data_IF_343057212678
#
_entry.id   IF_343057212678
#
_cell.length_a   1.000
_cell.length_b   1.000
_cell.length_c   1.000
_cell.angle_alpha   90.00
_cell.angle_beta   90.00
_cell.angle_gamma   90.00
#
_symmetry.space_group_name_H-M   'P 1'
#
loop_
_entity.id
_entity.type
_entity.pdbx_description
1 polymer ?
#
# COMPACT_ATOMS: atom_id res chain seq x y z
N UNK A 1 13.28 22.04 -86.98
CA UNK A 1 14.16 22.06 -85.68
C UNK A 1 13.64 23.12 -85.11
N UNK A 2 13.52 24.74 -85.64
CA UNK A 2 12.78 25.79 -84.49
C UNK A 2 11.78 25.18 -83.62
N UNK A 3 10.51 24.65 -84.50
CA UNK A 3 9.52 24.47 -83.98
C UNK A 3 9.30 23.45 -82.84
N UNK A 4 10.10 22.45 -83.04
CA UNK A 4 10.33 21.16 -81.67
C UNK A 4 10.70 21.43 -80.53
N UNK A 5 11.88 22.65 -80.88
CA UNK A 5 12.66 23.06 -79.22
C UNK A 5 11.38 23.91 -78.80
N UNK A 6 10.64 25.14 -79.23
CA UNK A 6 9.79 25.96 -78.51
C UNK A 6 8.97 25.32 -77.79
N UNK A 7 7.66 23.93 -78.34
CA UNK A 7 7.19 22.64 -77.75
C UNK A 7 8.08 21.99 -76.63
N UNK A 8 8.99 21.55 -76.54
CA UNK A 8 10.12 20.60 -75.46
C UNK A 8 9.97 22.21 -74.15
N UNK A 9 10.23 22.90 -74.27
CA UNK A 9 10.80 24.39 -73.52
C UNK A 9 9.24 24.59 -72.78
N UNK A 10 8.29 24.89 -73.44
CA UNK A 10 6.70 25.17 -72.94
C UNK A 10 6.30 23.53 -72.57
N UNK A 11 6.21 23.03 -72.64
CA UNK A 11 6.15 21.57 -72.07
C UNK A 11 7.15 21.35 -70.59
N UNK A 12 8.12 21.91 -70.83
CA UNK A 12 9.32 21.72 -69.53
C UNK A 12 8.80 22.72 -68.70
N UNK A 13 8.62 23.87 -68.86
CA UNK A 13 8.62 25.06 -68.67
C UNK A 13 6.84 24.72 -67.65
N UNK A 14 5.93 24.12 -68.06
CA UNK A 14 4.47 23.66 -67.23
C UNK A 14 4.72 22.74 -66.81
N UNK A 15 5.64 21.42 -66.87
CA UNK A 15 6.51 20.72 -65.50
C UNK A 15 6.99 21.40 -64.43
N UNK A 16 7.77 22.27 -64.95
CA UNK A 16 8.48 22.89 -63.42
C UNK A 16 7.42 23.43 -63.06
N UNK A 17 6.18 24.21 -63.78
CA UNK A 17 5.13 25.18 -62.97
C UNK A 17 4.20 24.34 -62.08
N UNK A 18 4.09 23.46 -62.41
CA UNK A 18 2.90 22.33 -62.04
C UNK A 18 3.89 21.09 -60.71
N UNK A 19 5.19 20.89 -60.83
CA UNK A 19 6.02 20.55 -59.49
C UNK A 19 6.31 21.85 -58.70
N UNK A 20 6.27 22.64 -59.41
CA UNK A 20 6.19 24.25 -58.23
C UNK A 20 4.97 24.76 -57.68
N UNK A 21 3.74 24.36 -58.02
CA UNK A 21 2.45 23.70 -57.74
C UNK A 21 2.30 23.10 -56.77
N UNK A 22 2.79 22.19 -56.91
CA UNK A 22 2.75 20.91 -55.84
C UNK A 22 3.34 21.78 -54.63
N UNK A 23 4.22 22.00 -54.16
CA UNK A 23 5.45 22.54 -53.32
C UNK A 23 5.16 23.65 -52.25
N UNK A 24 3.87 24.32 -52.07
CA UNK A 24 3.17 25.18 -50.91
C UNK A 24 2.29 23.97 -50.13
N UNK A 25 1.81 23.16 -50.06
CA UNK A 25 1.02 22.72 -48.75
C UNK A 25 1.51 23.15 -47.52
N UNK A 26 0.33 23.89 -47.09
CA UNK A 26 0.64 24.61 -45.61
C UNK A 26 0.62 23.52 -44.65
N UNK A 27 2.25 23.49 -44.07
CA UNK A 27 2.13 22.57 -42.93
C UNK A 27 1.38 22.88 -41.90
N UNK A 28 0.71 22.19 -41.15
CA UNK A 28 -0.03 21.84 -39.76
C UNK A 28 0.34 21.38 -38.26
N UNK A 29 0.23 21.68 -37.03
CA UNK A 29 0.17 21.06 -36.34
C UNK A 29 -0.19 19.51 -36.03
N UNK A 30 -0.49 18.23 -35.83
CA UNK A 30 -0.94 17.28 -35.73
C UNK A 30 -2.68 17.48 -35.41
N UNK A 31 -3.26 16.64 -36.27
CA UNK A 31 -5.01 16.30 -35.66
C UNK A 31 -4.67 14.48 -35.22
N UNK A 32 -5.18 14.90 -33.77
CA UNK A 32 -5.07 14.10 -32.86
C UNK A 32 -6.47 13.92 -32.39
N UNK A 33 -7.09 12.41 -31.74
CA UNK A 33 -8.11 12.10 -31.28
C UNK A 33 -7.65 11.63 -30.01
N UNK A 34 -8.23 11.50 -28.64
CA UNK A 34 -7.91 11.00 -27.34
C UNK A 34 -8.68 9.78 -27.30
N UNK A 35 -8.53 8.64 -26.78
CA UNK A 35 -9.20 7.52 -26.79
C UNK A 35 -9.75 7.25 -25.46
N UNK A 36 -11.22 6.69 -25.31
CA UNK A 36 -11.69 6.81 -23.65
C UNK A 36 -10.59 5.85 -22.77
N UNK A 37 -11.01 5.98 -21.75
CA UNK A 37 -9.98 5.33 -20.42
C UNK A 37 -10.56 4.32 -20.30
N UNK A 38 -10.06 3.15 -19.96
CA UNK A 38 -10.02 1.92 -19.11
C UNK A 38 -9.04 1.48 -18.04
N UNK A 39 -9.31 0.61 -17.63
CA UNK A 39 -8.50 -0.37 -16.63
C UNK A 39 -8.11 0.51 -16.02
N UNK A 40 -9.42 1.25 -15.10
CA UNK A 40 -9.11 2.65 -14.42
C UNK A 40 -8.97 1.92 -12.80
N UNK A 41 -7.26 1.72 -12.10
CA UNK A 41 -7.53 1.02 -10.61
C UNK A 41 -7.23 2.72 -9.80
N UNK A 42 -6.74 2.31 -8.42
CA UNK A 42 -6.15 3.40 -7.57
C UNK A 42 -5.08 4.34 -7.89
N UNK A 43 -4.18 3.70 -8.77
CA UNK A 43 -3.02 4.14 -8.66
C UNK A 43 -2.51 4.28 -10.53
N UNK A 44 -3.13 3.63 -11.31
CA UNK A 44 -3.13 3.48 -13.32
C UNK A 44 -4.49 3.34 -13.54
N UNK A 45 -4.18 3.53 -14.81
CA UNK A 45 -5.56 3.66 -16.03
C UNK A 45 -4.99 3.55 -17.25
N UNK A 46 -5.49 2.95 -18.06
CA UNK A 46 -5.10 2.88 -19.62
C UNK A 46 -6.14 4.07 -20.37
N UNK A 47 -4.92 4.36 -21.55
CA UNK A 47 -5.87 4.90 -22.69
C UNK A 47 -4.73 5.42 -23.83
N UNK A 48 -5.04 6.72 -24.51
CA UNK A 48 -4.36 6.31 -25.72
C UNK A 48 -5.12 7.39 -27.17
N UNK A 49 -4.52 7.31 -28.20
CA UNK A 49 -5.01 8.10 -29.11
C UNK A 49 -4.74 7.32 -30.39
N UNK A 50 -5.19 8.34 -31.52
CA UNK A 50 -5.13 8.62 -33.13
C UNK A 50 -4.62 9.56 -33.29
N UNK A 51 -3.37 9.34 -33.84
CA UNK A 51 -3.13 10.48 -34.58
C UNK A 51 -3.57 10.58 -36.18
N UNK A 52 -4.78 11.16 -36.43
CA UNK A 52 -5.44 10.61 -37.46
C UNK A 52 -4.77 11.36 -39.15
N UNK A 53 -4.05 12.83 -38.75
CA UNK A 53 -3.30 13.66 -39.63
C UNK A 53 -2.01 13.95 -39.45
N UNK A 54 -1.49 13.97 -39.86
CA UNK A 54 0.48 14.57 -39.48
C UNK A 54 0.61 15.82 -39.91
N UNK A 55 -0.43 16.56 -40.36
CA UNK A 55 -0.65 17.86 -40.53
C UNK A 55 0.50 18.07 -42.02
N UNK A 56 1.10 17.38 -42.63
CA UNK A 56 2.00 17.42 -43.87
C UNK A 56 3.48 16.79 -42.92
N UNK A 57 3.55 16.89 -42.01
CA UNK A 57 5.41 16.74 -41.54
C UNK A 57 5.38 15.40 -40.45
N UNK A 58 6.30 14.91 -40.52
CA UNK A 58 6.36 13.40 -40.12
C UNK A 58 6.33 14.13 -38.62
N UNK A 59 5.64 12.98 -37.47
CA UNK A 59 5.30 12.70 -36.36
C UNK A 59 6.91 12.41 -35.68
N UNK A 60 7.26 13.23 -34.89
CA UNK A 60 8.86 12.93 -34.19
C UNK A 60 8.60 12.57 -32.26
N UNK A 61 7.21 12.87 -32.31
CA UNK A 61 6.95 11.68 -30.56
C UNK A 61 4.78 12.05 -30.62
N UNK A 62 4.47 11.39 -29.88
CA UNK A 62 3.34 11.22 -29.57
C UNK A 62 2.91 10.41 -28.07
N UNK A 63 1.95 10.75 -27.76
CA UNK A 63 1.52 9.90 -25.86
C UNK A 63 0.46 10.77 -25.69
N UNK A 64 -0.08 10.50 -24.43
CA UNK A 64 -1.00 11.22 -23.37
C UNK A 64 -0.38 12.19 -22.13
N UNK A 65 -1.02 12.75 -21.76
CA UNK A 65 -0.82 13.64 -20.81
C UNK A 65 -1.85 14.10 -19.99
N UNK A 66 -1.97 13.84 -19.11
CA UNK A 66 -2.81 13.99 -18.01
C UNK A 66 -2.85 15.17 -16.36
N UNK A 67 -3.73 15.80 -15.97
CA UNK A 67 -3.58 16.43 -14.62
C UNK A 67 -5.12 16.46 -14.10
N UNK A 68 -4.82 17.07 -12.86
CA UNK A 68 -5.89 16.84 -11.97
C UNK A 68 -6.88 18.41 -12.42
N UNK A 69 -6.14 19.07 -13.15
CA UNK A 69 -6.96 20.37 -13.64
C UNK A 69 -7.12 20.04 -15.41
N UNK A 70 -8.26 20.96 -15.69
CA UNK A 70 -8.62 20.60 -17.06
C UNK A 70 -7.52 20.98 -18.10
N UNK A 71 -7.87 20.99 -19.29
CA UNK A 71 -6.53 20.92 -20.23
C UNK A 71 -4.96 20.76 -20.38
N UNK A 72 -4.69 19.55 -19.59
CA UNK A 72 -3.28 19.15 -19.52
C UNK A 72 -2.74 18.91 -21.03
N UNK A 73 -1.89 19.45 -20.61
CA UNK A 73 -0.90 19.56 -21.97
C UNK A 73 0.84 18.81 -21.37
N UNK A 74 1.82 19.00 -22.65
CA UNK A 74 3.30 17.75 -21.96
C UNK A 74 3.77 18.88 -21.16
N UNK A 75 3.65 19.88 -20.74
CA UNK A 75 4.07 20.02 -19.17
C UNK A 75 3.35 19.42 -17.89
N UNK A 76 2.27 18.71 -18.36
CA UNK A 76 2.31 18.20 -16.99
C UNK A 76 2.49 16.64 -17.01
N UNK A 77 2.47 15.51 -16.26
CA UNK A 77 2.10 14.29 -16.45
C UNK A 77 1.93 14.03 -17.99
N UNK A 78 2.89 12.57 -18.74
CA UNK A 78 2.77 12.33 -19.84
C UNK A 78 3.44 11.83 -19.57
N UNK A 79 3.36 10.59 -20.88
CA UNK A 79 4.19 9.63 -21.53
C UNK A 79 4.44 10.15 -23.01
N UNK A 80 5.73 8.83 -23.91
CA UNK A 80 6.13 9.24 -25.31
C UNK A 80 5.77 7.86 -25.21
N UNK A 81 4.90 7.40 -26.55
CA UNK A 81 4.60 6.38 -27.21
C UNK A 81 5.13 6.41 -28.29
N UNK A 82 6.24 6.82 -28.97
CA UNK A 82 6.65 6.76 -30.14
C UNK A 82 5.99 7.49 -31.34
N UNK A 83 6.41 7.55 -32.22
CA UNK A 83 6.56 8.46 -33.69
C UNK A 83 5.07 7.94 -34.60
N UNK A 84 4.97 9.21 -35.57
CA UNK A 84 4.18 8.27 -37.16
C UNK A 84 2.76 8.29 -36.58
N UNK A 85 1.97 8.21 -37.36
CA UNK A 85 0.72 8.41 -37.57
C UNK A 85 -0.08 6.83 -37.05
N UNK A 86 -1.67 7.00 -36.71
CA UNK A 86 -2.25 5.57 -36.33
C UNK A 86 -2.76 5.77 -34.69
N UNK A 87 -2.82 5.23 -34.77
CA UNK A 87 -3.64 4.53 -32.89
C UNK A 87 -2.44 3.71 -32.09
N UNK A 88 -2.13 4.31 -30.70
CA UNK A 88 -1.60 4.14 -30.17
C UNK A 88 -2.26 3.86 -28.21
N UNK A 89 -1.84 3.09 -27.80
CA UNK A 89 -2.11 2.63 -26.49
C UNK A 89 -1.27 3.60 -25.73
N UNK A 90 -1.53 3.72 -24.46
CA UNK A 90 -0.60 4.31 -23.00
C UNK A 90 -1.22 3.59 -21.91
N UNK A 91 -0.21 3.28 -21.14
CA UNK A 91 -0.60 3.28 -19.26
C UNK A 91 0.07 4.33 -18.95
N UNK A 92 -1.05 5.15 -17.79
CA UNK A 92 -1.04 5.94 -16.77
C UNK A 92 -0.62 5.50 -15.41
N UNK A 93 0.27 5.77 -14.75
CA UNK A 93 1.09 5.64 -13.79
C UNK A 93 0.70 6.74 -12.48
N UNK A 94 0.92 6.60 -11.41
CA UNK A 94 1.65 7.69 -10.02
C UNK A 94 0.15 8.15 -9.83
N UNK A 95 -1.12 7.66 -10.11
CA UNK A 95 -2.25 8.31 -10.05
C UNK A 95 -2.68 8.65 -8.21
N UNK A 96 -3.34 9.49 -7.95
CA UNK A 96 -3.86 8.99 -5.93
C UNK A 96 -5.15 8.70 -6.31
N UNK A 97 -5.54 7.53 -5.39
CA UNK A 97 -6.70 7.08 -5.35
C UNK A 97 -8.06 7.74 -5.29
N UNK A 98 -9.11 7.97 -5.46
CA UNK A 98 -10.66 8.83 -6.10
C UNK A 98 -10.46 10.15 -5.96
N UNK A 99 -9.53 10.09 -7.36
CA UNK A 99 -9.23 11.38 -7.60
C UNK A 99 -9.62 11.82 -9.02
N UNK A 100 -9.97 12.80 -9.33
CA UNK A 100 -10.66 12.95 -10.72
C UNK A 100 -8.92 13.31 -11.81
N UNK A 101 -9.07 13.02 -12.76
CA UNK A 101 -8.12 13.61 -14.10
C UNK A 101 -8.68 13.70 -15.22
N UNK A 102 -8.13 14.55 -15.61
CA UNK A 102 -8.39 14.92 -17.40
C UNK A 102 -6.66 14.53 -17.88
N UNK A 103 -7.58 13.84 -19.34
CA UNK A 103 -6.40 13.37 -20.08
C UNK A 103 -6.59 13.64 -21.51
N UNK A 104 -5.67 14.00 -22.58
CA UNK A 104 -5.21 14.11 -23.45
C UNK A 104 -4.26 13.36 -24.56
N UNK A 105 -5.04 12.98 -25.18
CA UNK A 105 -3.79 12.50 -26.63
C UNK A 105 -2.62 13.57 -27.18
N UNK A 106 -1.60 13.42 -27.15
CA UNK A 106 -0.93 14.40 -28.26
C UNK A 106 0.39 13.97 -28.83
N UNK A 107 0.20 14.80 -30.31
CA UNK A 107 1.58 14.46 -31.10
C UNK A 107 2.39 15.70 -31.43
N UNK A 108 3.81 15.78 -31.90
CA UNK A 108 4.50 17.01 -32.24
C UNK A 108 4.96 16.38 -33.54
N UNK A 109 5.16 17.07 -34.28
CA UNK A 109 5.51 17.61 -35.63
C UNK A 109 6.68 18.45 -35.58
N UNK A 110 7.08 18.89 -36.63
CA UNK A 110 7.86 20.41 -36.85
C UNK A 110 7.15 21.79 -36.92
N UNK A 111 5.89 21.53 -37.09
CA UNK A 111 5.34 22.49 -36.84
C UNK A 111 4.24 23.30 -35.80
N UNK A 112 4.53 22.27 -34.53
CA UNK A 112 3.95 22.52 -33.08
C UNK A 112 3.14 21.03 -32.81
N UNK A 113 2.85 20.98 -31.49
CA UNK A 113 2.02 20.46 -31.09
C UNK A 113 0.31 20.17 -31.01
N UNK A 114 -0.08 18.76 -31.41
CA UNK A 114 -1.28 18.75 -31.47
C UNK A 114 -1.86 17.82 -30.40
N UNK A 115 -3.08 18.22 -29.88
CA UNK A 115 -3.96 17.75 -28.86
C UNK A 115 -5.66 17.26 -29.78
N UNK A 116 -5.86 15.78 -28.67
CA UNK A 116 -7.18 15.29 -29.18
C UNK A 116 -7.75 16.18 -27.78
N UNK A 117 -9.18 15.74 -28.08
CA UNK A 117 -10.22 16.09 -27.02
C UNK A 117 -9.61 15.67 -25.33
N UNK A 118 -10.43 16.48 -24.45
CA UNK A 118 -10.17 15.85 -23.30
C UNK A 118 -10.86 14.86 -22.59
N UNK A 119 -10.56 13.77 -21.80
CA UNK A 119 -11.61 13.21 -21.70
C UNK A 119 -11.38 13.45 -19.97
N UNK A 120 -12.24 12.84 -19.08
CA UNK A 120 -12.10 12.50 -17.39
C UNK A 120 -12.32 11.54 -17.19
N UNK A 121 -11.54 11.06 -16.36
CA UNK A 121 -11.80 9.76 -15.42
C UNK A 121 -11.72 10.04 -14.24
N UNK A 122 -12.17 9.06 -13.14
CA UNK A 122 -11.93 9.27 -11.60
C UNK A 122 -11.09 7.50 -11.37
N UNK A 123 -10.20 8.16 -10.24
CA UNK A 123 -9.49 6.70 -9.70
C UNK A 123 -10.12 6.11 -8.96
N UNK A 124 -10.17 4.66 -8.52
CA UNK A 124 -10.85 3.88 -7.99
C UNK A 124 -10.12 4.21 -6.26
N UNK A 125 -11.63 3.86 -5.16
CA UNK A 125 -11.17 4.67 -4.03
C UNK A 125 -10.39 3.49 -3.57
N UNK A 126 -9.53 4.01 -2.43
CA UNK A 126 -9.30 2.55 -1.14
C UNK A 126 -10.19 2.26 -0.51
N UNK A 127 -10.76 0.85 -0.66
CA UNK A 127 -11.50 0.09 0.40
C UNK A 127 -10.76 -0.76 1.69
N UNK A 128 -11.70 -1.15 2.55
CA UNK A 128 -11.21 -2.48 3.39
C UNK A 128 -10.76 -3.25 3.10
N UNK A 129 -9.72 -3.48 3.58
CA UNK A 129 -8.70 -5.23 3.26
C UNK A 129 -9.90 -6.10 3.32
N UNK A 130 -9.74 -6.88 2.78
CA UNK A 130 -10.18 -8.52 2.95
C UNK A 130 -9.15 -9.23 3.19
N UNK A 131 -9.58 -10.05 4.53
CA UNK A 131 -9.01 -11.49 5.04
C UNK A 131 -9.25 -11.74 6.10
N UNK A 132 -8.69 -12.91 5.99
CA UNK A 132 -9.76 -14.55 7.12
C UNK A 132 -8.85 -14.78 8.30
N UNK A 133 -9.60 -14.81 9.47
CA UNK A 133 -8.96 -15.32 10.80
C UNK A 133 -8.54 -16.76 10.43
N UNK A 134 -7.08 -17.33 10.98
CA UNK A 134 -6.60 -19.05 11.12
C UNK A 134 -7.47 -19.36 11.69
N UNK A 135 -7.51 -20.73 11.89
CA UNK A 135 -8.03 -21.44 13.05
C UNK A 135 -6.73 -21.29 13.80
N UNK A 136 -7.55 -21.37 15.18
CA UNK A 136 -6.47 -21.52 16.48
C UNK A 136 -5.96 -22.97 16.87
N UNK A 137 -4.93 -22.97 17.35
CA UNK A 137 -3.62 -23.78 17.70
C UNK A 137 -3.05 -24.01 18.61
N UNK A 138 -2.75 -24.67 19.58
CA UNK A 138 -1.77 -24.37 20.65
C UNK A 138 -2.43 -23.42 21.96
N UNK A 139 -3.54 -24.33 22.26
CA UNK A 139 -4.48 -23.80 23.46
C UNK A 139 -3.44 -24.38 24.59
N UNK A 140 -3.29 -23.56 25.41
CA UNK A 140 -2.95 -23.61 26.83
C UNK A 140 -3.55 -22.43 27.87
N UNK A 141 -3.25 -23.23 29.42
CA UNK A 141 -4.35 -22.03 30.13
C UNK A 141 -3.82 -20.92 30.11
N UNK A 142 -2.93 -20.21 29.50
CA UNK A 142 -2.90 -19.34 29.37
C UNK A 142 -1.96 -18.11 28.08
N UNK A 143 -2.09 -19.47 26.88
CA UNK A 143 -1.41 -19.07 25.61
C UNK A 143 -2.38 -19.62 24.14
N UNK A 144 -2.61 -18.83 23.56
CA UNK A 144 -2.78 -19.83 22.29
C UNK A 144 -2.40 -19.03 20.72
N UNK A 145 -2.14 -19.45 19.79
CA UNK A 145 -1.94 -19.51 18.32
C UNK A 145 -2.48 -19.06 17.67
N UNK A 146 -3.16 -18.18 17.05
CA UNK A 146 -4.27 -17.74 15.87
C UNK A 146 -3.02 -16.65 14.28
N UNK A 147 -3.63 -16.37 13.70
CA UNK A 147 -3.29 -15.52 12.59
C UNK A 147 -4.43 -14.97 11.94
N UNK A 148 -4.24 -14.52 10.32
CA UNK A 148 -5.06 -14.08 9.63
C UNK A 148 -4.10 -14.41 8.46
N UNK A 149 -4.96 -14.38 7.28
CA UNK A 149 -4.55 -14.40 5.70
C UNK A 149 -5.38 -13.06 5.08
N UNK A 150 -4.54 -12.14 4.35
CA UNK A 150 -5.12 -11.04 3.94
C UNK A 150 -4.92 -11.17 2.48
N UNK A 151 -5.84 -11.48 1.59
CA UNK A 151 -6.10 -11.68 0.36
C UNK A 151 -6.08 -10.78 -0.52
N UNK A 152 -6.85 -9.02 -0.08
CA UNK A 152 -6.74 -8.11 -0.90
C UNK A 152 -6.23 -6.69 0.32
N UNK A 153 -5.39 -6.16 -0.04
CA UNK A 153 -5.10 -5.09 0.93
C UNK A 153 -6.40 -3.44 0.10
N UNK A 154 -7.07 -3.76 0.22
CA UNK A 154 -8.25 -2.69 -0.75
C UNK A 154 -7.80 -2.16 -1.45
N UNK A 155 -6.41 -1.77 -2.08
CA UNK A 155 -6.43 -1.00 -2.82
C UNK A 155 -5.14 -0.01 -2.69
N UNK A 156 -4.46 -0.20 -1.19
CA UNK A 156 -3.50 0.69 -0.48
C UNK A 156 -2.84 -0.09 0.61
N UNK A 157 -1.85 0.13 0.89
CA UNK A 157 -0.98 -0.51 2.00
C UNK A 157 -1.63 -0.54 2.99
N UNK A 158 -1.13 -1.59 3.60
CA UNK A 158 -1.35 -2.32 4.99
C UNK A 158 -0.25 -2.07 5.98
N UNK A 159 -0.78 -1.15 6.89
CA UNK A 159 0.02 -0.53 7.59
C UNK A 159 0.02 -1.04 9.45
N UNK A 160 -0.81 -1.86 9.40
CA UNK A 160 -0.80 -2.82 10.20
C UNK A 160 -1.50 -3.78 10.67
N UNK A 161 -1.32 -4.86 11.19
CA UNK A 161 -2.22 -6.19 11.18
C UNK A 161 -1.95 -6.78 12.61
N UNK A 162 -2.45 -7.83 12.51
CA UNK A 162 -2.30 -8.77 13.91
C UNK A 162 -3.99 -9.77 14.06
N UNK A 163 -3.79 -10.41 15.73
CA UNK A 163 -5.05 -10.54 16.10
C UNK A 163 -5.65 -10.26 17.24
N UNK A 164 -6.68 -9.60 17.29
CA UNK A 164 -7.51 -9.11 18.62
C UNK A 164 -8.37 -10.12 19.02
N UNK A 165 -8.16 -9.99 20.46
CA UNK A 165 -9.09 -10.80 21.39
C UNK A 165 -10.14 -10.06 22.42
N UNK A 166 -11.02 -10.89 23.29
CA UNK A 166 -11.44 -10.49 24.09
C UNK A 166 -12.30 -11.64 24.78
N UNK A 167 -12.89 -11.12 25.71
CA UNK A 167 -14.14 -12.28 26.59
C UNK A 167 -15.43 -11.81 26.18
N UNK A 168 -15.81 -11.26 25.19
CA UNK A 168 -16.96 -10.65 24.47
C UNK A 168 -16.82 -10.80 22.88
N UNK A 169 -18.25 -11.07 22.61
CA UNK A 169 -17.88 -11.21 21.27
C UNK A 169 -17.01 -10.10 20.38
N UNK A 170 -16.88 -10.05 19.15
CA UNK A 170 -16.81 -9.30 18.18
C UNK A 170 -15.83 -8.25 18.27
N UNK A 171 -14.19 -8.86 19.10
CA UNK A 171 -13.63 -7.94 19.47
C UNK A 171 -12.63 -7.05 18.14
N UNK A 172 -12.36 -6.16 18.50
CA UNK A 172 -11.70 -4.82 17.97
C UNK A 172 -10.13 -4.42 18.00
N UNK A 173 -9.49 -3.72 17.80
CA UNK A 173 -8.12 -3.48 18.01
C UNK A 173 -7.72 -2.52 19.06
N UNK A 174 -9.35 -2.19 19.49
CA UNK A 174 -9.12 -1.41 20.73
C UNK A 174 -9.38 -2.47 22.06
N UNK A 175 -9.75 -3.84 22.03
CA UNK A 175 -9.33 -5.02 22.93
C UNK A 175 -7.81 -5.30 22.63
N UNK A 176 -7.36 -6.75 23.79
CA UNK A 176 -5.93 -7.48 23.02
C UNK A 176 -6.29 -7.29 22.02
N UNK A 177 -4.53 -7.00 21.32
CA UNK A 177 -4.05 -7.52 20.46
C UNK A 177 -2.97 -7.67 19.89
N UNK A 178 -2.81 -7.94 18.90
CA UNK A 178 -1.27 -8.38 18.66
C UNK A 178 -0.71 -7.42 17.60
N UNK A 179 0.84 -6.62 17.52
CA UNK A 179 1.42 -6.16 16.41
C UNK A 179 1.93 -7.09 15.42
N UNK A 180 1.84 -8.14 14.02
CA UNK A 180 2.32 -8.73 13.34
C UNK A 180 3.18 -7.73 12.45
N UNK A 181 2.96 -6.65 12.13
CA UNK A 181 3.90 -5.94 10.99
C UNK A 181 2.41 -5.46 10.13
N UNK A 182 3.26 -5.36 9.21
CA UNK A 182 2.58 -4.81 7.73
C UNK A 182 2.57 -5.70 6.45
N UNK A 183 2.17 -4.76 5.01
CA UNK A 183 1.45 -5.81 4.08
C UNK A 183 0.63 -6.72 4.22
N UNK A 184 0.48 -7.57 3.10
CA UNK A 184 -0.65 -8.80 2.82
C UNK A 184 -0.16 -10.13 2.99
N UNK A 185 -0.56 -11.13 2.68
CA UNK A 185 -0.31 -12.41 2.73
C UNK A 185 -0.60 -13.27 4.40
N UNK A 186 -0.14 -14.13 4.69
CA UNK A 186 -0.55 -14.53 5.90
C UNK A 186 0.43 -14.28 6.66
N UNK A 187 -0.14 -14.39 8.12
CA UNK A 187 0.87 -14.22 9.32
C UNK A 187 0.05 -15.02 10.44
N UNK A 188 0.93 -15.24 11.58
CA UNK A 188 0.86 -15.97 12.70
C UNK A 188 0.94 -15.21 13.56
N UNK A 189 -0.21 -15.01 15.35
CA UNK A 189 0.25 -14.25 16.26
C UNK A 189 0.30 -15.03 17.25
N UNK A 190 0.66 -14.74 18.25
CA UNK A 190 0.88 -15.73 19.66
C UNK A 190 -0.13 -14.68 20.61
N UNK A 191 -1.12 -15.51 20.77
CA UNK A 191 -1.90 -14.65 22.01
C UNK A 191 -1.34 -14.99 23.75
N UNK A 192 -1.18 -14.25 24.25
CA UNK A 192 -0.51 -14.44 25.33
C UNK A 192 -1.18 -13.95 26.31
N UNK A 193 -0.95 -14.20 27.77
CA UNK A 193 -1.81 -13.45 29.14
C UNK A 193 -3.28 -13.65 29.08
N UNK A 194 -3.73 -14.51 28.72
CA UNK A 194 -4.67 -15.27 28.76
C UNK A 194 -5.49 -15.58 30.56
N UNK A 195 -6.46 -15.84 30.99
CA UNK A 195 -6.49 -16.28 31.95
C UNK A 195 -7.34 -17.28 31.88
N UNK A 196 -7.19 -18.36 32.58
CA UNK A 196 -7.56 -19.91 32.37
C UNK A 196 -9.05 -20.10 33.24
N UNK A 197 -9.35 -21.04 32.25
CA UNK A 197 -11.17 -21.50 32.71
C UNK A 197 -11.43 -20.56 31.67
N UNK A 198 -11.08 -19.59 30.72
CA UNK A 198 -11.90 -18.78 29.97
C UNK A 198 -11.95 -18.83 28.60
N UNK A 199 -13.24 -18.47 28.20
CA UNK A 199 -13.94 -18.35 26.66
C UNK A 199 -13.52 -16.99 26.17
N UNK A 200 -12.49 -17.14 25.25
CA UNK A 200 -11.92 -16.01 24.62
C UNK A 200 -12.67 -16.20 22.98
N UNK A 201 -13.36 -14.83 22.24
CA UNK A 201 -13.25 -14.55 20.88
C UNK A 201 -12.08 -13.65 20.41
N UNK A 202 -11.87 -14.32 18.79
CA UNK A 202 -10.87 -13.90 18.24
C UNK A 202 -11.02 -13.37 16.58
N UNK A 203 -10.57 -11.94 16.62
CA UNK A 203 -10.24 -11.78 14.86
C UNK A 203 -9.04 -11.50 14.29
N UNK A 204 -8.57 -11.79 13.67
CA UNK A 204 -7.52 -10.98 12.51
C UNK A 204 -7.89 -9.74 12.20
N UNK A 205 -7.20 -8.58 12.39
CA UNK A 205 -7.42 -7.43 11.99
C UNK A 205 -5.88 -6.88 10.83
N UNK A 206 -6.41 -5.75 9.87
CA UNK A 206 -5.68 -5.03 9.16
C UNK A 206 -6.04 -4.01 8.89
N UNK A 207 -4.83 -2.81 8.62
CA UNK A 207 -5.64 -1.79 8.50
C UNK A 207 -5.00 -0.97 7.19
N UNK A 208 -5.46 -0.44 7.14
CA UNK A 208 -5.20 0.61 5.93
C UNK A 208 -5.89 2.13 5.30
N UNK A 209 -5.47 2.84 5.04
CA UNK A 209 -5.55 4.26 4.95
C UNK A 209 -7.43 4.43 5.16
N UNK A 210 -7.97 3.25 4.37
CA UNK A 210 -9.67 3.00 4.67
C UNK A 210 -10.03 2.97 5.92
N UNK A 211 -9.14 2.51 6.75
CA UNK A 211 -9.57 1.87 7.63
C UNK A 211 -9.18 0.01 8.27
N UNK A 212 -9.80 0.04 9.71
CA UNK A 212 -9.37 -1.39 9.87
C UNK A 212 -10.63 -2.40 9.58
N UNK A 213 -10.16 -3.13 8.65
CA UNK A 213 -10.74 -4.78 8.64
C UNK A 213 -10.54 -5.86 9.17
N UNK A 214 -11.55 -6.38 9.15
CA UNK A 214 -11.52 -7.71 10.32
C UNK A 214 -11.41 -8.66 9.82
N UNK A 215 -11.02 -10.03 10.06
CA UNK A 215 -11.47 -11.27 9.56
C UNK A 215 -12.40 -12.35 10.72
N UNK A 216 -13.11 -13.21 9.95
CA UNK A 216 -14.33 -13.96 10.61
C UNK A 216 -13.71 -14.59 12.21
N UNK A 217 -14.91 -14.29 13.22
CA UNK A 217 -14.76 -14.90 14.36
C UNK A 217 -14.24 -15.84 14.46
N UNK A 218 -13.67 -16.19 15.43
CA UNK A 218 -13.35 -17.73 15.75
C UNK A 218 -13.61 -17.45 17.45
N UNK A 219 -13.39 -18.72 18.39
CA UNK A 219 -13.37 -18.27 19.71
C UNK A 219 -12.77 -19.80 20.16
N UNK A 220 -12.63 -19.58 20.92
CA UNK A 220 -11.89 -20.99 22.11
C UNK A 220 -11.90 -20.45 23.38
N UNK A 221 -11.83 -22.08 23.84
CA UNK A 221 -11.45 -21.99 25.91
C UNK A 221 -10.57 -22.07 26.23
N UNK A 222 -9.68 -21.61 27.00
CA UNK A 222 -8.44 -22.15 27.54
C UNK A 222 -8.80 -23.22 28.90
N UNK A 223 -7.73 -24.16 28.99
CA UNK A 223 -8.43 -25.20 29.99
C UNK A 223 -8.34 -24.94 31.16
N UNK A 224 -9.06 -25.42 32.02
CA UNK A 224 -9.62 -25.11 33.46
C UNK A 224 -7.72 -25.46 33.97
N UNK A 225 -7.57 -25.01 35.18
CA UNK A 225 -6.44 -25.23 35.49
C UNK A 225 -6.78 -26.84 36.23
N UNK A 226 -6.30 -27.80 35.82
CA UNK A 226 -5.78 -28.88 36.29
C UNK A 226 -4.63 -29.52 37.15
N UNK A 227 -3.48 -28.50 36.98
CA UNK A 227 -2.19 -28.30 38.11
C UNK A 227 -2.93 -28.01 39.62
N UNK A 228 -1.63 -28.78 40.62
CA UNK A 228 -2.15 -28.46 42.05
C UNK A 228 -2.44 -27.16 41.72
N UNK A 229 -3.62 -27.06 42.61
CA UNK A 229 -3.87 -25.22 43.10
C UNK A 229 -3.14 -25.41 44.69
N UNK A 230 -2.42 -24.21 44.57
CA UNK A 230 -1.37 -24.06 46.11
C UNK A 230 -2.40 -22.89 46.38
N UNK A 231 -3.20 -23.58 47.61
CA UNK A 231 -4.21 -22.86 47.88
C UNK A 231 -5.48 -22.14 47.39
N UNK A 232 -6.51 -22.72 46.63
CA UNK A 232 -7.98 -22.35 46.18
C UNK A 232 -8.38 -21.40 46.25
N UNK A 233 -8.50 -21.39 48.05
CA UNK A 233 -8.94 -20.09 48.41
C UNK A 233 -8.26 -18.27 48.26
N UNK A 234 -7.45 -18.60 46.83
CA UNK A 234 -6.16 -17.33 46.74
C UNK A 234 -7.03 -17.11 45.36
N UNK A 235 -6.91 -15.81 44.71
CA UNK A 235 -7.28 -15.48 43.57
C UNK A 235 -5.84 -15.31 42.61
N UNK A 236 -5.94 -15.52 41.65
CA UNK A 236 -4.53 -15.70 40.43
C UNK A 236 -4.96 -14.85 39.00
N UNK A 237 -4.23 -14.55 38.45
CA UNK A 237 -4.27 -13.77 37.24
C UNK A 237 -3.19 -13.58 36.59
N UNK A 238 -2.56 -12.88 35.45
CA UNK A 238 -1.77 -12.18 34.93
C UNK A 238 -2.06 -10.86 34.52
N UNK A 239 -0.26 -10.32 34.26
CA UNK A 239 0.06 -9.12 34.27
C UNK A 239 1.00 -8.93 32.83
N UNK A 240 0.71 -8.04 31.96
CA UNK A 240 1.03 -7.64 30.75
C UNK A 240 2.07 -6.75 31.01
N UNK A 241 3.28 -6.45 30.87
CA UNK A 241 4.53 -5.44 30.29
C UNK A 241 4.49 -4.59 28.59
N UNK A 242 5.18 -3.79 28.59
CA UNK A 242 5.16 -2.74 27.57
C UNK A 242 5.64 -3.70 26.55
N UNK A 243 6.44 -4.64 26.14
CA UNK A 243 7.00 -5.36 25.47
C UNK A 243 6.56 -6.91 25.59
N UNK A 244 5.02 -6.85 25.72
CA UNK A 244 4.01 -8.19 25.76
C UNK A 244 4.65 -9.55 26.56
N UNK A 245 6.04 -9.22 27.57
CA UNK A 245 6.28 -10.28 28.75
C UNK A 245 4.59 -10.33 29.22
N UNK A 246 4.62 -11.35 29.74
CA UNK A 246 3.19 -12.28 30.48
C UNK A 246 3.79 -12.51 31.96
N UNK A 247 3.36 -12.67 32.79
CA UNK A 247 3.59 -12.45 34.90
C UNK A 247 2.19 -13.17 34.77
N UNK A 248 2.92 -14.45 35.73
CA UNK A 248 1.66 -15.16 36.98
C UNK A 248 1.43 -13.87 37.87
N UNK A 249 0.23 -13.85 38.32
CA UNK A 249 0.12 -13.20 39.53
C UNK A 249 -0.95 -13.56 41.10
N UNK A 250 -0.41 -13.28 41.90
CA UNK A 250 -1.41 -14.46 42.90
C UNK A 250 -1.79 -13.30 43.89
N UNK A 251 -3.20 -13.01 44.25
CA UNK A 251 -3.68 -12.13 45.19
C UNK A 251 -3.19 -12.78 46.74
N UNK A 252 -2.56 -11.79 47.54
CA UNK A 252 -2.19 -12.29 49.19
C UNK A 252 -2.82 -11.11 49.94
N UNK A 253 -3.79 -11.34 50.89
CA UNK A 253 -4.22 -10.29 51.48
C UNK A 253 -4.95 -8.77 50.60
N UNK A 254 -4.58 -7.79 50.58
CA UNK A 254 -5.08 -6.50 49.83
C UNK A 254 -4.32 -6.31 48.31
N UNK A 255 -3.02 -7.21 48.55
CA UNK A 255 -2.05 -6.96 47.46
C UNK A 255 -1.45 -8.62 46.54
N UNK A 256 -1.42 -7.38 45.11
CA UNK A 256 -0.84 -8.62 44.08
C UNK A 256 0.48 -8.90 44.17
N UNK A 257 0.82 -10.04 44.01
CA UNK A 257 2.35 -10.31 43.92
C UNK A 257 2.42 -11.09 42.19
N UNK A 258 3.29 -10.58 41.64
CA UNK A 258 4.20 -11.59 40.47
C UNK A 258 4.58 -12.54 41.24
N UNK A 259 4.24 -13.82 40.46
CA UNK A 259 5.40 -15.05 41.01
C UNK A 259 6.38 -15.14 40.17
N UNK A 260 6.98 -14.24 39.13
CA UNK A 260 8.54 -14.39 38.85
C UNK A 260 8.60 -13.10 38.40
N UNK A 261 10.14 -12.74 38.63
CA UNK A 261 10.46 -11.61 37.81
C UNK A 261 10.17 -10.84 36.63
N UNK A 262 10.26 -9.69 36.78
CA UNK A 262 9.91 -8.36 35.89
C UNK A 262 11.60 -8.99 34.81
N UNK A 263 10.92 -9.27 33.59
CA UNK A 263 12.03 -9.33 32.27
C UNK A 263 11.91 -7.98 31.35
N UNK A 264 11.01 -7.13 31.65
CA UNK A 264 11.09 -5.53 30.59
C UNK A 264 12.59 -5.61 30.59
N UNK A 265 12.83 -4.73 29.08
CA UNK A 265 14.36 -3.89 28.98
C UNK A 265 13.77 -2.53 28.67
N UNK A 266 12.62 -2.24 29.06
CA UNK A 266 11.72 -1.17 29.04
C UNK A 266 11.43 -0.28 29.59
N UNK A 267 11.19 1.10 30.04
CA UNK A 267 10.50 1.94 30.96
C UNK A 267 9.32 2.00 30.11
N UNK A 268 8.03 1.86 31.17
CA UNK A 268 6.51 2.60 30.55
C UNK A 268 6.26 3.84 29.50
N UNK A 269 7.61 4.63 29.57
CA UNK A 269 7.41 5.80 28.29
C UNK A 269 8.04 5.04 27.04
N UNK A 270 8.54 4.01 27.04
CA UNK A 270 9.02 3.40 26.00
C UNK A 270 10.52 3.19 25.72
N UNK A 271 11.14 3.98 26.62
CA UNK A 271 12.48 4.10 26.36
C UNK A 271 12.95 2.71 27.07
N UNK A 272 14.04 2.29 26.42
CA UNK A 272 15.39 1.46 26.91
C UNK A 272 16.16 1.15 27.80
N UNK A 273 15.84 0.27 29.13
CA UNK A 273 16.73 0.25 30.28
C UNK A 273 18.05 -0.94 29.89
N UNK A 274 18.75 -0.02 29.62
CA UNK A 274 20.26 -0.48 29.43
C UNK A 274 20.63 -1.47 30.42
N UNK A 275 21.13 -2.42 29.54
CA UNK A 275 21.83 -3.45 30.34
C UNK A 275 23.19 -2.78 30.38
N UNK A 276 23.92 -3.31 31.45
CA UNK A 276 25.08 -2.88 31.95
C UNK A 276 25.67 -4.26 32.99
N UNK A 277 26.53 -5.07 31.95
CA UNK A 277 27.01 -6.30 32.76
C UNK A 277 28.03 -5.83 32.98
N UNK A 278 29.27 -4.75 33.38
CA UNK A 278 30.68 -4.14 33.27
C UNK A 278 30.47 -3.41 35.19
N UNK A 279 31.05 -4.02 36.41
CA UNK A 279 30.93 -3.33 37.30
C UNK A 279 31.10 -2.28 37.43
N UNK A 280 32.39 -1.37 36.33
CA UNK A 280 33.12 -0.60 36.80
C UNK A 280 31.98 0.21 35.70
N UNK A 281 31.25 0.29 34.91
CA UNK A 281 30.23 1.40 34.17
C UNK A 281 28.88 0.99 35.39
N UNK A 282 28.82 0.12 35.36
CA UNK A 282 27.65 -0.34 36.70
C UNK A 282 27.92 1.08 37.86
N UNK A 283 28.82 0.89 38.05
CA UNK A 283 29.50 2.08 39.55
C UNK A 283 28.86 3.37 39.55
N UNK A 284 29.68 3.68 38.14
CA UNK A 284 29.11 5.08 37.36
C UNK A 284 27.98 5.49 37.12
N UNK A 285 26.89 4.62 36.81
CA UNK A 285 26.18 4.63 35.87
C UNK A 285 25.15 5.70 36.44
N UNK A 286 24.85 7.13 35.82
CA UNK A 286 23.78 7.81 36.25
C UNK A 286 22.44 7.77 36.27
N UNK A 287 22.14 6.83 35.36
CA UNK A 287 21.10 6.33 35.16
C UNK A 287 20.05 4.46 35.55
N UNK A 288 19.06 4.25 35.75
CA UNK A 288 18.66 3.04 35.93
C UNK A 288 19.21 2.51 34.77
N UNK A 289 19.36 0.77 35.17
CA UNK A 289 19.64 -0.14 34.45
C UNK A 289 19.55 -1.29 35.19
N UNK A 290 19.59 -2.78 34.24
CA UNK A 290 19.75 -3.56 34.48
C UNK A 290 20.77 -4.84 33.78
N UNK A 291 20.59 -5.75 34.74
CA UNK A 291 21.72 -7.23 34.68
C UNK A 291 20.81 -8.28 34.99
N UNK A 292 21.42 -9.27 34.53
CA UNK A 292 21.59 -10.79 34.97
C UNK A 292 22.26 -11.07 35.99
N UNK A 293 22.03 -11.73 36.98
CA UNK A 293 22.48 -12.46 37.98
C UNK A 293 23.41 -13.30 37.60
N UNK A 294 24.69 -12.85 37.82
CA UNK A 294 26.14 -13.46 37.58
C UNK A 294 26.44 -13.30 35.64
N UNK A 295 25.58 -11.86 35.16
CA UNK A 295 25.91 -11.87 33.65
C UNK A 295 25.64 -12.92 33.09
N UNK A 296 24.46 -14.05 33.56
CA UNK A 296 24.31 -15.42 32.75
C UNK A 296 23.20 -14.64 32.00
N UNK A 297 22.96 -14.82 30.62
CA UNK A 297 21.48 -14.67 29.97
C UNK A 297 20.80 -16.02 29.95
N UNK A 298 19.44 -15.71 30.99
CA UNK A 298 18.36 -17.07 30.81
C UNK A 298 17.47 -16.63 29.62
#
# INVERSE_FOLDING_TARGET
>A
MKHLQKTTTILFLAIVFILVMQSCKKLTPPVVTTFSVSEVTQTTAVSGGNVKYDGGAEIVKRGICWEITKNPTTASNHTTNGTGTGSFISNISGLTANTIYYVRAWALNSEGMGYGNEISFTTSPIVLATLSTTVITSVTFSTAVCGGSISFDGGGPIIERGVCWAIHQNPTKNDDRTIDGIGTGSFTSEIKCLSFASTYYVRAYATNTAGTAYGDQQSFTTPGINPIIFNPSLTYGTVTDIEGNCYKTIQIGTQIWMAENLKTTKYNDGNTIPNITDDTEWKVSLTCAYCWYDNNCK
#
